data_IF_320328625460
#
_entry.id   IF_320328625460
#
_cell.length_a   1.000
_cell.length_b   1.000
_cell.length_c   1.000
_cell.angle_alpha   90.00
_cell.angle_beta   90.00
_cell.angle_gamma   90.00
#
_symmetry.space_group_name_H-M   'P 1'
#
loop_
_entity.id
_entity.type
_entity.pdbx_description
1 polymer ?
#
# COMPACT_ATOMS: atom_id res chain seq x y z
N UNK A 1 -17.73 -15.60 6.15
CA UNK A 1 -17.45 -14.16 5.74
C UNK A 1 -15.73 -14.36 5.37
N UNK A 2 -15.18 -14.06 3.92
CA UNK A 2 -13.94 -14.13 3.81
C UNK A 2 -12.87 -12.72 4.28
N UNK A 3 -12.33 -13.23 4.82
CA UNK A 3 -10.94 -11.90 5.40
C UNK A 3 -10.54 -11.53 4.00
N UNK A 4 -10.15 -10.27 3.46
CA UNK A 4 -9.59 -9.19 2.70
C UNK A 4 -8.65 -7.95 3.47
N UNK A 5 -7.41 -8.52 3.63
CA UNK A 5 -6.52 -7.71 4.00
C UNK A 5 -5.77 -6.74 2.81
N UNK A 6 -6.24 -5.52 3.30
CA UNK A 6 -5.58 -4.72 2.10
C UNK A 6 -4.78 -3.25 2.50
N UNK A 7 -3.95 -3.69 1.89
CA UNK A 7 -2.43 -2.81 2.01
C UNK A 7 -2.42 -1.56 1.05
N UNK A 8 -3.52 -0.22 1.26
CA UNK A 8 -2.65 1.10 0.97
C UNK A 8 -1.92 1.87 0.65
N UNK A 9 -1.24 2.50 -0.32
CA UNK A 9 -0.70 3.63 -0.79
C UNK A 9 -0.67 4.13 -1.81
N UNK A 10 0.60 5.07 -2.12
CA UNK A 10 0.76 5.41 -3.34
C UNK A 10 2.11 4.14 -3.55
N UNK A 11 2.69 3.94 -3.44
CA UNK A 11 3.36 3.04 -3.90
C UNK A 11 4.31 3.69 -5.51
N UNK A 12 4.96 4.75 -4.65
CA UNK A 12 5.76 5.42 -6.12
C UNK A 12 7.23 5.81 -5.41
N UNK A 13 8.30 5.38 -5.87
CA UNK A 13 8.03 3.37 -6.56
C UNK A 13 7.67 2.41 -5.09
N UNK A 14 7.16 1.43 -5.43
CA UNK A 14 7.27 0.38 -4.78
C UNK A 14 8.32 -0.48 -4.74
N UNK A 15 8.64 -0.22 -3.38
CA UNK A 15 10.15 -1.33 -2.98
C UNK A 15 9.91 -2.30 -1.72
N UNK A 16 11.07 -2.94 -1.89
CA UNK A 16 11.77 -3.69 -0.73
C UNK A 16 11.04 -3.63 0.50
N UNK A 17 11.55 -2.55 0.75
CA UNK A 17 10.50 -2.14 2.51
C UNK A 17 8.95 -2.36 2.38
N UNK A 18 7.91 -2.13 0.88
CA UNK A 18 6.85 -2.59 1.05
C UNK A 18 6.41 -4.33 0.57
N UNK A 19 7.72 -4.22 0.02
CA UNK A 19 7.44 -5.98 -0.43
C UNK A 19 7.66 -7.15 1.19
N UNK A 20 8.39 -6.73 2.05
CA UNK A 20 8.69 -6.69 3.57
C UNK A 20 7.20 -7.10 4.31
N UNK A 21 6.64 -5.67 3.84
CA UNK A 21 5.05 -5.79 4.58
C UNK A 21 4.28 -6.84 3.98
N UNK A 22 3.98 -7.34 2.43
CA UNK A 22 3.41 -7.87 1.60
C UNK A 22 3.97 -9.70 2.41
N UNK A 23 5.11 -9.66 2.05
CA UNK A 23 5.32 -11.03 2.62
C UNK A 23 4.96 -11.24 3.99
N UNK A 24 4.75 -10.36 5.08
CA UNK A 24 4.16 -10.39 6.57
C UNK A 24 2.44 -10.60 6.22
N UNK A 25 2.05 -9.57 5.81
CA UNK A 25 1.31 -10.06 5.22
C UNK A 25 0.68 -11.51 5.10
N UNK A 26 0.94 -12.12 3.79
CA UNK A 26 1.14 -13.40 3.17
C UNK A 26 0.96 -14.37 4.18
N UNK A 27 1.71 -14.09 4.97
CA UNK A 27 2.11 -15.30 6.44
C UNK A 27 0.65 -14.89 7.59
N UNK A 28 0.51 -13.94 7.50
CA UNK A 28 -0.36 -13.83 8.47
C UNK A 28 -2.11 -13.52 8.27
N UNK A 29 -2.51 -13.49 7.06
CA UNK A 29 -3.72 -13.71 6.34
C UNK A 29 -3.94 -14.75 5.69
N UNK A 30 -2.89 -15.79 4.74
CA UNK A 30 -2.60 -16.37 3.66
C UNK A 30 -2.82 -15.48 2.39
N UNK A 31 -2.65 -16.24 1.49
CA UNK A 31 -2.11 -16.13 0.02
C UNK A 31 -3.08 -15.22 -0.84
N UNK A 32 -4.18 -15.81 -0.62
CA UNK A 32 -5.59 -15.99 -1.17
C UNK A 32 -6.37 -14.49 -1.03
N UNK A 33 -5.76 -14.06 0.34
CA UNK A 33 -6.47 -12.81 1.19
C UNK A 33 -6.07 -11.64 1.58
N UNK A 34 -5.53 -11.43 0.79
CA UNK A 34 -4.72 -9.80 0.03
C UNK A 34 -4.69 -9.27 -1.11
N UNK A 35 -4.57 -8.17 -0.31
CA UNK A 35 -4.86 -7.25 -1.85
C UNK A 35 -3.97 -5.47 -1.53
N UNK A 36 -3.33 -4.97 -2.31
CA UNK A 36 -2.73 -4.29 -2.10
C UNK A 36 -3.65 -2.89 -3.31
N UNK A 37 -3.83 -1.49 -3.03
CA UNK A 37 -4.83 -0.66 -3.16
C UNK A 37 -3.54 0.74 -3.30
N UNK A 38 -3.79 0.90 -4.94
CA UNK A 38 -2.75 2.01 -4.98
C UNK A 38 -3.72 3.70 -5.07
N UNK A 39 -3.75 4.62 -4.25
CA UNK A 39 -4.62 5.81 -4.16
C UNK A 39 -4.01 6.33 -5.52
N UNK A 40 -4.88 7.32 -5.97
CA UNK A 40 -4.70 8.34 -7.36
C UNK A 40 -5.39 9.63 -6.40
N UNK A 41 -4.59 10.40 -6.59
CA UNK A 41 -5.52 12.25 -6.29
C UNK A 41 -5.76 12.71 -7.70
N UNK A 42 -7.75 12.44 -6.99
CA UNK A 42 -8.56 12.83 -8.52
C UNK A 42 -8.06 14.06 -9.00
N UNK A 43 -7.09 14.93 -8.74
CA UNK A 43 -7.05 16.12 -9.27
C UNK A 43 -5.66 15.89 -10.63
N UNK A 44 -5.14 14.42 -10.37
CA UNK A 44 -3.93 14.31 -11.72
C UNK A 44 -4.76 14.56 -13.11
N UNK A 45 -3.78 14.40 -13.86
CA UNK A 45 -4.23 14.60 -15.22
C UNK A 45 -4.68 12.91 -15.94
N UNK A 46 -5.45 12.50 -16.54
CA UNK A 46 -5.75 11.31 -17.11
C UNK A 46 -4.56 10.28 -17.24
N UNK A 47 -3.58 10.91 -18.01
CA UNK A 47 -2.63 10.04 -18.95
C UNK A 47 -1.89 9.70 -17.15
N UNK A 48 -1.60 10.44 -16.11
CA UNK A 48 -1.23 10.01 -15.07
C UNK A 48 -1.69 8.51 -14.38
N UNK A 49 -2.89 8.72 -14.34
CA UNK A 49 -4.26 7.35 -14.17
C UNK A 49 -3.87 6.38 -15.09
N UNK A 50 -3.36 6.41 -16.84
CA UNK A 50 -3.14 5.03 -17.46
C UNK A 50 -1.93 4.88 -17.07
N UNK A 51 -0.98 5.59 -16.92
CA UNK A 51 0.41 4.54 -16.02
C UNK A 51 0.03 4.33 -15.18
N UNK A 52 -0.56 5.15 -14.24
CA UNK A 52 -1.00 4.00 -12.55
C UNK A 52 -1.80 2.91 -12.90
N UNK A 53 -3.06 2.70 -14.02
CA UNK A 53 -2.85 1.14 -14.02
C UNK A 53 -2.22 0.59 -14.63
N UNK A 54 -1.36 0.77 -15.41
CA UNK A 54 -0.50 -0.24 -16.43
C UNK A 54 1.01 -0.59 -15.22
N UNK A 55 1.16 0.20 -14.31
CA UNK A 55 2.00 -0.02 -13.50
C UNK A 55 1.12 -1.25 -12.52
N UNK A 56 -0.04 -0.60 -11.98
CA UNK A 56 -0.70 -1.77 -11.03
C UNK A 56 -1.02 -3.60 -11.73
N UNK A 57 -0.91 -3.20 -12.89
CA UNK A 57 -1.09 -4.69 -13.72
C UNK A 57 0.15 -5.48 -13.72
N UNK A 58 1.38 -4.71 -13.98
CA UNK A 58 2.67 -5.25 -13.70
C UNK A 58 2.76 -5.43 -12.28
N UNK A 59 2.85 -4.50 -11.05
CA UNK A 59 3.13 -5.10 -10.20
C UNK A 59 2.34 -6.11 -9.64
N UNK A 60 1.19 -6.30 -10.12
CA UNK A 60 -0.07 -7.60 -9.73
C UNK A 60 0.90 -9.01 -9.99
N UNK A 61 1.34 -8.63 -11.53
CA UNK A 61 1.91 -9.80 -12.48
C UNK A 61 3.50 -10.17 -11.28
N UNK A 62 3.86 -9.38 -11.30
CA UNK A 62 5.27 -9.48 -10.18
C UNK A 62 4.92 -10.19 -8.99
N UNK A 63 4.43 -9.74 -8.30
CA UNK A 63 4.11 -10.33 -7.12
C UNK A 63 2.68 -11.50 -6.74
N UNK A 64 2.24 -11.34 -7.99
CA UNK A 64 0.90 -12.32 -7.98
C UNK A 64 0.20 -12.07 -6.77
N UNK A 65 -0.49 -11.19 -6.56
CA UNK A 65 -1.00 -10.11 -5.73
C UNK A 65 -2.23 -9.67 -6.07
N UNK A 66 -3.52 -8.92 -6.21
CA UNK A 66 -4.55 -8.44 -6.52
C UNK A 66 -3.92 -7.10 -6.47
N UNK A 67 -3.88 -6.26 -7.00
CA UNK A 67 -3.34 -4.82 -7.12
C UNK A 67 -4.80 -4.10 -7.83
N UNK A 68 -5.44 -3.27 -7.24
CA UNK A 68 -6.44 -2.49 -7.66
C UNK A 68 -5.85 -0.92 -7.33
N UNK A 69 -6.31 0.11 -8.21
CA UNK A 69 -5.83 1.37 -8.56
C UNK A 69 -7.81 2.00 -8.00
N UNK A 70 -7.99 3.35 -7.01
CA UNK A 70 -8.86 3.57 -6.49
C UNK A 70 -8.49 5.23 -6.44
N UNK A 71 -9.48 5.89 -7.16
CA UNK A 71 -9.54 7.57 -7.06
C UNK A 71 -10.56 7.70 -6.26
N UNK A 72 -11.26 7.24 -5.25
CA UNK A 72 -12.12 7.47 -4.16
C UNK A 72 -11.38 7.81 -2.26
N UNK A 73 -12.52 7.63 -1.94
CA UNK A 73 -11.83 7.60 -0.52
C UNK A 73 -11.50 6.02 0.08
N UNK A 74 -10.66 6.26 0.83
CA UNK A 74 -10.43 4.79 1.26
C UNK A 74 -11.23 4.44 1.77
N UNK A 75 -12.14 4.73 2.76
CA UNK A 75 -13.64 4.31 3.50
C UNK A 75 -14.18 3.73 2.85
N UNK A 76 -14.35 4.14 1.34
CA UNK A 76 -15.76 3.78 0.04
C UNK A 76 -15.23 2.56 -0.31
N UNK A 77 -13.76 2.53 -0.46
CA UNK A 77 -12.82 1.45 -1.18
C UNK A 77 -13.05 0.00 -0.30
N UNK A 78 -13.28 0.21 1.01
CA UNK A 78 -13.29 -0.80 1.78
C UNK A 78 -15.04 -0.72 2.08
N UNK A 79 -16.03 0.05 1.99
CA UNK A 79 -17.35 -0.29 2.05
C UNK A 79 -17.45 -0.90 0.70
N UNK A 80 -17.14 -1.19 -0.03
CA UNK A 80 -16.97 -1.38 -1.28
C UNK A 80 -17.05 -2.98 -1.79
N UNK A 81 -15.74 -3.60 -0.74
CA UNK A 81 -15.49 -4.72 -0.57
C UNK A 81 -16.34 -5.27 0.99
N UNK A 82 -16.76 -5.08 1.33
CA UNK A 82 -17.60 -5.45 2.26
C UNK A 82 -18.83 -5.66 1.63
N UNK A 83 -19.55 -4.78 0.65
CA UNK A 83 -20.52 -5.11 -0.08
C UNK A 83 -20.25 -6.26 -0.88
N UNK A 84 -19.06 -6.59 -1.18
CA UNK A 84 -18.74 -7.79 -1.41
C UNK A 84 -19.04 -8.75 -1.16
N UNK A 85 -19.09 -9.19 0.28
CA UNK A 85 -19.27 -9.92 1.42
C UNK A 85 -17.83 -10.12 2.12
N UNK A 86 -17.03 -9.26 2.08
CA UNK A 86 -15.39 -9.32 2.34
C UNK A 86 -15.73 -8.98 3.88
N UNK A 87 -15.06 -9.56 4.99
CA UNK A 87 -14.85 -8.90 6.12
C UNK A 87 -13.51 -7.94 5.98
N UNK A 88 -13.35 -6.89 5.90
CA UNK A 88 -11.77 -6.14 5.77
C UNK A 88 -10.95 -5.52 6.53
N UNK A 89 -9.88 -5.82 6.82
CA UNK A 89 -8.64 -5.78 7.48
C UNK A 89 -7.55 -4.49 6.89
N UNK A 90 -7.60 -3.21 7.58
CA UNK A 90 -6.94 -2.42 6.63
C UNK A 90 -5.49 -3.24 7.15
N UNK A 91 -4.30 -2.81 6.10
CA UNK A 91 -2.86 -3.17 6.75
C UNK A 91 -1.93 -1.70 6.73
N UNK A 92 -1.60 -0.99 7.67
CA UNK A 92 -0.67 -0.27 7.83
C UNK A 92 1.01 -0.46 7.61
N UNK A 93 2.28 0.01 7.12
CA UNK A 93 3.38 -0.72 7.55
C UNK A 93 3.75 0.43 8.27
N UNK A 94 4.95 0.26 8.86
CA UNK A 94 5.43 0.81 9.59
C UNK A 94 6.93 0.34 9.60
N UNK A 95 7.86 1.92 9.32
CA UNK A 95 9.34 1.44 9.84
C UNK A 95 9.25 1.51 10.88
N UNK A 96 9.14 2.82 11.81
CA UNK A 96 9.47 3.28 13.45
C UNK A 96 8.29 4.26 13.96
N UNK A 97 8.60 4.67 14.93
CA UNK A 97 6.95 5.02 16.41
C UNK A 97 6.75 6.06 15.28
N UNK A 98 7.66 6.96 14.81
CA UNK A 98 7.49 8.34 14.21
C UNK A 98 5.96 7.94 12.91
N UNK A 99 5.95 6.93 12.48
CA UNK A 99 5.46 6.89 11.31
C UNK A 99 3.76 6.25 12.10
N UNK A 100 3.95 5.40 13.15
CA UNK A 100 2.70 4.86 14.11
C UNK A 100 2.24 6.29 14.39
N UNK A 101 2.56 7.53 14.85
CA UNK A 101 2.24 8.54 15.25
C UNK A 101 1.87 9.09 13.73
N UNK A 102 2.08 9.11 12.78
CA UNK A 102 1.59 9.51 11.67
C UNK A 102 0.04 8.88 11.14
N UNK A 103 0.15 7.78 11.08
CA UNK A 103 -0.67 6.70 10.83
C UNK A 103 -1.71 6.83 11.39
N UNK A 104 -1.57 6.62 13.12
CA UNK A 104 -2.64 6.84 14.12
C UNK A 104 -3.27 8.37 13.53
N UNK A 105 -2.73 9.36 13.19
CA UNK A 105 -3.57 10.43 12.99
C UNK A 105 -4.70 10.24 11.73
N UNK A 106 -3.66 10.17 10.56
CA UNK A 106 -4.35 9.28 9.25
C UNK A 106 -5.62 9.25 9.51
N UNK A 107 -5.28 7.74 10.64
CA UNK A 107 -6.92 7.09 10.83
C UNK A 107 -7.50 7.46 11.43
N UNK A 108 -7.60 8.41 12.20
CA UNK A 108 -8.63 9.55 12.86
C UNK A 108 -9.49 10.23 11.89
N UNK A 109 -8.94 10.45 10.76
CA UNK A 109 -10.06 11.15 9.83
C UNK A 109 -10.52 10.23 9.08
N UNK A 110 -10.01 8.72 8.97
CA UNK A 110 -11.02 7.85 7.95
C UNK A 110 -11.82 7.54 9.12
N UNK A 111 -11.79 7.03 10.43
CA UNK A 111 -12.78 6.49 11.61
C UNK A 111 -13.73 8.56 11.84
N UNK A 112 -13.58 9.25 11.39
CA UNK A 112 -14.94 9.90 11.22
C UNK A 112 -15.70 10.06 10.15
N UNK A 113 -15.33 8.99 9.17
CA UNK A 113 -16.01 8.62 8.19
C UNK A 113 -16.88 7.57 7.89
N UNK A 114 -15.57 6.61 8.89
CA UNK A 114 -16.14 5.22 9.07
C UNK A 114 -15.99 4.48 10.17
N UNK A 115 -16.36 4.45 11.08
CA UNK A 115 -16.27 4.00 12.52
C UNK A 115 -15.78 2.61 12.57
N UNK A 116 -15.95 1.83 12.23
CA UNK A 116 -15.88 0.18 12.33
C UNK A 116 -15.08 -0.19 11.08
N UNK A 117 -13.64 0.25 11.45
CA UNK A 117 -12.39 0.05 10.77
C UNK A 117 -11.48 -0.83 11.63
N UNK A 118 -11.52 -1.98 11.04
CA UNK A 118 -10.46 -2.81 11.58
C UNK A 118 -9.12 -2.75 10.91
N UNK A 119 -8.11 -2.02 11.78
CA UNK A 119 -6.46 -1.80 11.56
C UNK A 119 -5.39 -2.51 11.93
N UNK A 120 -4.67 -3.26 11.08
CA UNK A 120 -3.51 -3.77 11.70
C UNK A 120 -2.15 -3.15 10.89
N UNK A 121 -1.28 -2.82 12.43
CA UNK A 121 0.03 -2.16 12.21
C UNK A 121 1.21 -3.18 11.77
N UNK A 122 1.87 -3.12 10.61
CA UNK A 122 2.90 -4.16 10.42
C UNK A 122 4.19 -3.38 10.42
N UNK A 123 5.20 -3.83 11.41
CA UNK A 123 6.57 -3.24 11.39
C UNK A 123 7.21 -4.15 10.46
N UNK A 124 8.02 -3.30 9.12
CA UNK A 124 9.15 -3.84 8.96
C UNK A 124 10.17 -4.39 9.44
N UNK A 125 10.94 -5.04 8.97
CA UNK A 125 12.07 -5.68 9.30
C UNK A 125 13.15 -4.42 9.45
N UNK A 126 14.01 -4.69 10.00
CA UNK A 126 14.94 -3.43 10.72
C UNK A 126 15.98 -3.23 9.73
N UNK A 127 16.55 -4.03 8.35
CA UNK A 127 17.38 -3.95 7.29
C UNK A 127 16.81 -2.80 6.36
N UNK A 128 15.37 -2.73 6.71
CA UNK A 128 14.15 -1.92 5.83
C UNK A 128 14.01 -0.86 6.08
N UNK A 129 14.19 -0.46 7.44
CA UNK A 129 13.44 0.73 8.43
C UNK A 129 14.69 2.20 7.68
N UNK A 130 15.24 2.35 6.80
CA UNK A 130 15.71 3.39 6.68
C UNK A 130 15.27 3.71 4.91
N UNK A 131 14.50 2.57 4.17
CA UNK A 131 14.28 2.77 2.48
C UNK A 131 12.72 3.41 2.79
N UNK A 132 12.94 4.35 1.87
CA UNK A 132 11.53 5.07 1.92
C UNK A 132 11.43 5.54 0.11
N UNK A 133 9.60 5.51 -0.54
CA UNK A 133 9.41 5.95 -1.83
C UNK A 133 10.10 7.84 -1.77
N UNK A 134 10.23 8.64 -0.87
CA UNK A 134 11.14 9.80 -1.07
C UNK A 134 12.71 9.76 -1.14
N UNK A 135 12.82 9.14 -0.41
CA UNK A 135 14.29 9.02 -0.29
C UNK A 135 14.61 8.47 -1.52
N UNK A 136 14.15 7.10 -2.10
CA UNK A 136 14.29 6.73 -3.56
C UNK A 136 14.15 7.77 -4.86
N UNK A 137 13.26 8.32 -4.49
CA UNK A 137 13.18 9.79 -5.31
C UNK A 137 13.91 10.36 -5.46
N UNK A 138 14.61 11.01 -4.29
CA UNK A 138 15.72 11.89 -3.79
C UNK A 138 16.87 11.38 -4.72
N UNK A 139 17.47 9.95 -4.12
CA UNK A 139 18.81 9.14 -4.92
C UNK A 139 18.79 9.18 -6.30
N UNK A 140 17.24 8.75 -7.21
CA UNK A 140 17.35 8.89 -8.51
C UNK A 140 17.51 10.99 -9.01
N UNK A 141 17.01 11.36 -8.44
CA UNK A 141 17.26 13.16 -8.71
C UNK A 141 18.49 13.35 -8.79
N UNK A 142 19.92 12.96 -8.02
CA UNK A 142 20.77 13.06 -7.94
C UNK A 142 21.84 12.31 -9.03
N UNK A 143 21.28 10.56 -9.23
CA UNK A 143 22.02 10.05 -9.61
C UNK A 143 20.74 8.89 -10.45
N UNK A 144 20.28 8.80 -11.77
CA UNK A 144 19.80 7.67 -11.90
C UNK A 144 20.24 6.36 -11.82
N UNK A 145 19.54 5.77 -11.65
CA UNK A 145 19.97 4.23 -11.16
C UNK A 145 20.49 4.04 -9.90
N UNK A 146 20.97 5.29 -9.29
CA UNK A 146 21.55 5.10 -7.80
C UNK A 146 20.81 4.21 -6.61
N UNK A 147 19.18 4.07 -7.00
CA UNK A 147 18.41 3.67 -6.06
C UNK A 147 17.76 2.27 -6.46
N UNK A 148 18.22 1.66 -7.64
CA UNK A 148 18.14 0.30 -8.39
C UNK A 148 18.18 -1.08 -7.04
N UNK A 149 18.83 -0.45 -6.29
CA UNK A 149 18.96 -2.00 -5.74
C UNK A 149 17.83 -1.80 -4.21
N UNK A 150 17.22 -1.27 -4.42
CA UNK A 150 15.57 -0.95 -3.20
C UNK A 150 14.55 -1.10 -4.00
N UNK A 151 14.31 -1.59 -5.38
CA UNK A 151 13.31 -1.44 -6.53
C UNK A 151 13.29 -3.07 -6.57
N UNK A 152 12.02 -3.44 -6.10
CA UNK A 152 11.35 -4.82 -6.37
C UNK A 152 11.70 -5.41 -7.63
N UNK A 153 12.46 -6.04 -8.38
CA UNK A 153 12.81 -6.56 -10.01
C UNK A 153 12.25 -7.87 -9.92
N UNK A 154 11.47 -7.80 -11.20
CA UNK A 154 11.05 -8.99 -11.90
C UNK A 154 11.88 -10.01 -12.02
#
# INVERSE_FOLDING_TARGET
MKTLAIYPGSFNPFHIGHLNIVDKMEKIFGYGNIMIAIGVNPSKAVTDQSELLEKSKKLSQMLDVPVEVYNTFLHELIEKKESEGYNVILVRGLRNGDDLNYEDNQLKYIKDFKKDINVVFLRCDEEFEHISSSAIRQLESFRPGSADKYLVKI
#
